data_IF_737507324047
#
_entry.id   IF_737507324047
#
_cell.length_a   1.000
_cell.length_b   1.000
_cell.length_c   1.000
_cell.angle_alpha   90.00
_cell.angle_beta   90.00
_cell.angle_gamma   90.00
#
_symmetry.space_group_name_H-M   'P 1'
#
loop_
_entity.id
_entity.type
_entity.pdbx_description
1 polymer ?
#
# COMPACT_ATOMS: atom_id res chain seq x y z
N UNK A 1 -12.28 -14.34 -21.39
CA UNK A 1 -11.90 -13.60 -21.92
C UNK A 1 -11.31 -14.14 -23.49
N UNK A 2 -11.44 -13.95 -24.28
CA UNK A 2 -10.58 -14.36 -25.65
C UNK A 2 -9.50 -13.38 -25.81
N UNK A 3 -8.61 -14.00 -25.47
CA UNK A 3 -7.14 -13.13 -26.01
C UNK A 3 -6.97 -13.20 -27.72
N UNK A 4 -7.41 -11.70 -28.01
CA UNK A 4 -7.24 -11.72 -29.38
C UNK A 4 -5.83 -11.79 -30.13
N UNK A 5 -4.99 -12.52 -30.41
CA UNK A 5 -4.06 -12.67 -31.20
C UNK A 5 -3.72 -12.64 -32.44
N UNK A 6 -3.20 -11.44 -32.87
CA UNK A 6 -2.78 -11.08 -33.78
C UNK A 6 -1.76 -11.99 -34.27
N UNK A 7 -1.39 -12.57 -35.46
CA UNK A 7 -0.44 -13.96 -35.89
C UNK A 7 1.00 -13.50 -35.71
N UNK A 8 1.41 -12.37 -35.26
CA UNK A 8 2.89 -11.98 -34.83
C UNK A 8 2.72 -11.54 -33.36
N UNK A 9 2.04 -11.72 -32.15
CA UNK A 9 2.17 -11.38 -30.77
C UNK A 9 1.77 -12.56 -29.78
N UNK A 10 2.56 -13.32 -29.61
CA UNK A 10 2.55 -14.31 -28.52
C UNK A 10 1.68 -13.18 -27.25
N UNK A 11 1.85 -12.02 -26.48
CA UNK A 11 1.71 -11.40 -25.75
C UNK A 11 0.10 -11.13 -25.76
N UNK A 12 -0.47 -11.25 -24.36
CA UNK A 12 -2.00 -10.74 -24.28
C UNK A 12 -2.11 -9.30 -23.52
N UNK A 13 -2.27 -8.34 -23.62
CA UNK A 13 -2.04 -7.46 -22.67
C UNK A 13 -3.74 -6.85 -21.97
N UNK A 14 -3.44 -7.55 -20.36
CA UNK A 14 -4.84 -7.20 -19.57
C UNK A 14 -4.77 -5.81 -18.97
N UNK A 15 -4.52 -4.87 -19.41
CA UNK A 15 -4.63 -3.54 -19.11
C UNK A 15 -3.65 -3.70 -17.97
N UNK A 16 -4.02 -1.94 -17.32
CA UNK A 16 -3.10 -1.49 -16.18
C UNK A 16 -3.30 -2.89 -15.14
N UNK A 17 -2.23 -2.72 -14.16
CA UNK A 17 -2.26 -3.61 -12.87
C UNK A 17 -3.06 -2.92 -12.08
N UNK A 18 -3.21 -1.63 -12.06
CA UNK A 18 -3.97 -1.01 -10.93
C UNK A 18 -5.14 -1.04 -10.98
N UNK A 19 -6.08 -1.58 -12.15
CA UNK A 19 -7.57 -1.72 -12.26
C UNK A 19 -7.52 -3.25 -12.14
N UNK A 20 -6.59 -4.38 -11.32
CA UNK A 20 -7.02 -5.33 -10.88
C UNK A 20 -7.27 -6.46 -11.63
N UNK A 21 -6.78 -6.62 -13.11
CA UNK A 21 -6.91 -7.53 -13.57
C UNK A 21 -7.06 -8.97 -13.62
N UNK A 22 -8.49 -9.74 -13.55
CA UNK A 22 -8.84 -11.07 -12.63
C UNK A 22 -9.99 -11.48 -13.93
N UNK A 23 -9.35 -12.81 -14.24
CA UNK A 23 -10.62 -13.82 -14.96
C UNK A 23 -9.52 -14.86 -15.19
N UNK A 24 -10.83 -15.87 -16.26
CA UNK A 24 -10.20 -16.57 -16.84
C UNK A 24 -9.73 -16.22 -18.30
N UNK A 25 -8.49 -16.82 -18.56
CA UNK A 25 -8.71 -16.78 -20.23
C UNK A 25 -7.90 -17.67 -21.09
N UNK A 26 -7.86 -17.76 -22.46
CA UNK A 26 -7.45 -18.60 -23.00
C UNK A 26 -7.29 -18.03 -24.25
N UNK A 27 -6.15 -18.87 -25.23
CA UNK A 27 -5.50 -18.71 -26.28
C UNK A 27 -6.13 -19.23 -27.43
N UNK A 28 -6.61 -19.02 -28.71
CA UNK A 28 -6.67 -19.47 -29.67
C UNK A 28 -5.53 -19.54 -30.74
N UNK A 29 -4.97 -20.88 -30.98
CA UNK A 29 -3.65 -21.15 -31.75
C UNK A 29 -3.92 -22.17 -33.01
N UNK A 30 -3.01 -22.17 -33.85
CA UNK A 30 -3.19 -23.08 -34.79
C UNK A 30 -3.22 -24.93 -34.85
N UNK A 31 -2.84 -25.01 -33.26
CA UNK A 31 -3.91 -26.13 -32.97
C UNK A 31 -4.89 -26.22 -31.77
N UNK A 32 -5.82 -25.26 -31.88
CA UNK A 32 -6.82 -25.20 -31.05
C UNK A 32 -6.52 -23.80 -30.27
N UNK A 33 -7.86 -24.47 -28.90
CA UNK A 33 -8.01 -23.25 -27.99
C UNK A 33 -6.40 -24.23 -26.87
N UNK A 34 -6.04 -23.26 -26.16
CA UNK A 34 -5.11 -23.72 -25.15
C UNK A 34 -5.87 -23.60 -23.39
N UNK A 35 -5.45 -24.42 -22.58
CA UNK A 35 -6.08 -24.24 -21.57
C UNK A 35 -6.44 -23.16 -21.04
N UNK A 36 -7.30 -23.30 -20.11
CA UNK A 36 -7.89 -21.95 -19.41
C UNK A 36 -6.59 -21.37 -18.02
N UNK A 37 -6.09 -20.24 -18.22
CA UNK A 37 -5.46 -19.30 -17.26
C UNK A 37 -6.61 -18.50 -16.11
N UNK A 38 -6.36 -18.81 -15.39
CA UNK A 38 -6.69 -17.96 -14.16
C UNK A 38 -6.04 -17.15 -13.60
N UNK A 39 -6.14 -16.18 -14.23
CA UNK A 39 -5.08 -14.62 -13.99
C UNK A 39 -6.15 -14.15 -12.70
N UNK A 40 -5.17 -13.71 -11.03
CA UNK A 40 -5.57 -13.30 -10.07
C UNK A 40 -4.57 -11.84 -9.65
N UNK A 41 -4.70 -10.84 -10.43
CA UNK A 41 -3.37 -9.67 -10.50
C UNK A 41 -4.00 -8.93 -8.83
N UNK A 42 -2.96 -8.62 -8.32
CA UNK A 42 -2.98 -7.79 -7.08
C UNK A 42 -1.93 -6.84 -6.78
N UNK A 43 -2.29 -5.47 -6.75
CA UNK A 43 -0.89 -4.72 -6.42
C UNK A 43 -1.06 -4.57 -4.26
N UNK A 44 0.19 -4.31 -4.09
CA UNK A 44 -0.28 -3.83 -3.11
C UNK A 44 -0.62 -2.04 -3.03
N UNK A 45 -1.32 -1.94 -2.14
CA UNK A 45 -2.04 -0.58 -2.32
C UNK A 45 -0.47 0.45 -1.94
N UNK A 46 -0.37 1.75 -2.67
CA UNK A 46 1.05 2.67 -2.44
C UNK A 46 0.56 3.12 -1.13
N UNK A 47 1.35 2.86 -0.39
CA UNK A 47 1.58 2.92 1.25
C UNK A 47 1.01 4.08 1.62
N UNK A 48 -0.30 4.20 2.06
CA UNK A 48 -0.84 5.63 2.39
C UNK A 48 0.06 6.02 3.54
N UNK A 49 1.01 7.16 3.07
CA UNK A 49 1.65 7.82 4.24
C UNK A 49 0.57 8.52 4.87
N UNK A 50 0.18 8.20 6.16
CA UNK A 50 -0.95 8.98 6.65
C UNK A 50 -0.34 9.75 7.90
N UNK A 51 -0.27 11.54 7.45
CA UNK A 51 0.11 12.51 8.09
C UNK A 51 0.45 12.34 9.77
N UNK A 52 1.75 12.24 10.33
CA UNK A 52 2.25 12.67 11.62
C UNK A 52 0.87 13.19 12.84
N UNK A 53 0.20 13.90 12.31
CA UNK A 53 -0.82 14.07 12.78
C UNK A 53 -1.99 13.34 12.94
N UNK A 54 -2.15 12.32 12.23
CA UNK A 54 -3.21 11.29 12.25
C UNK A 54 -2.94 9.90 13.64
N UNK A 55 -1.04 9.87 13.77
CA UNK A 55 -0.72 8.80 14.13
C UNK A 55 -0.68 9.10 15.48
N UNK A 56 -1.08 10.28 16.03
CA UNK A 56 -0.75 10.23 17.74
C UNK A 56 -1.81 11.29 18.63
N UNK A 57 -2.38 10.72 19.33
CA UNK A 57 -2.99 12.16 20.07
C UNK A 57 -2.49 12.95 20.41
N UNK A 58 -2.49 14.35 20.57
CA UNK A 58 -1.81 15.63 20.93
C UNK A 58 -1.82 15.93 22.40
N UNK A 59 -0.38 15.60 22.57
CA UNK A 59 -0.24 15.85 24.02
C UNK A 59 -1.57 17.22 24.41
N UNK A 60 -1.99 17.11 25.26
CA UNK A 60 -2.73 18.13 25.82
C UNK A 60 -1.48 19.20 26.48
N UNK A 61 -1.83 20.37 26.40
CA UNK A 61 -1.09 21.34 27.36
C UNK A 61 -0.77 20.54 28.96
N UNK A 62 0.38 20.43 29.45
CA UNK A 62 0.71 20.13 30.72
C UNK A 62 0.63 21.54 31.48
N UNK A 63 -0.22 21.46 32.16
CA UNK A 63 0.00 22.49 33.67
C UNK A 63 1.53 22.07 34.70
N UNK A 64 2.01 23.06 34.21
CA UNK A 64 3.26 23.27 34.84
C UNK A 64 2.82 22.69 36.22
N UNK A 65 2.21 23.42 36.86
CA UNK A 65 1.66 23.38 38.43
C UNK A 65 1.69 21.71 38.65
N UNK A 66 1.48 20.83 37.90
CA UNK A 66 2.28 19.41 38.23
C UNK A 66 3.57 18.89 38.49
N UNK A 67 4.46 19.48 38.22
CA UNK A 67 5.49 19.11 38.42
C UNK A 67 6.49 19.15 39.52
N UNK A 68 6.76 18.43 40.33
CA UNK A 68 7.93 19.12 41.59
C UNK A 68 9.30 20.09 40.50
N UNK A 69 8.72 21.44 40.84
CA UNK A 69 10.27 22.19 40.64
C UNK A 69 11.42 21.72 42.11
N UNK A 70 12.42 21.54 41.39
CA UNK A 70 13.14 21.22 41.98
C UNK A 70 14.20 22.18 42.13
N UNK A 71 14.07 22.94 43.53
CA UNK A 71 14.49 24.13 43.83
C UNK A 71 16.24 24.34 43.69
N UNK A 72 16.33 25.03 43.17
CA UNK A 72 18.31 25.21 42.68
C UNK A 72 19.03 25.11 44.04
N UNK A 73 20.02 24.57 44.28
CA UNK A 73 20.87 24.27 45.04
C UNK A 73 20.76 25.95 46.01
N UNK A 74 20.59 25.65 47.40
CA UNK A 74 20.78 26.78 48.68
C UNK A 74 22.49 26.27 48.85
N UNK A 75 22.70 27.98 48.51
CA UNK A 75 24.16 27.85 48.93
C UNK A 75 24.51 27.83 50.56
N UNK A 76 25.02 26.83 50.72
CA UNK A 76 25.31 27.07 52.57
C UNK A 76 25.99 28.04 52.78
N UNK A 77 25.51 29.13 53.40
CA UNK A 77 26.01 30.12 54.62
C UNK A 77 27.00 29.48 55.63
N UNK A 78 28.26 30.15 55.31
CA UNK A 78 29.04 29.61 56.28
C UNK A 78 29.38 30.29 57.40
#
# INVERSE_FOLDING_TARGET
>A
EICSLNTSKRTCNLGSGTKDPRGIYWCEGSKGSSEQLQVYYRTSDKQTLLSNDQLYQPLKDREDDQYSHLQGNHARKN
#
